data_IF_641084378423
#
_entry.id   IF_641084378423
#
_cell.length_a   1.000
_cell.length_b   1.000
_cell.length_c   1.000
_cell.angle_alpha   90.00
_cell.angle_beta   90.00
_cell.angle_gamma   90.00
#
_symmetry.space_group_name_H-M   'P 1'
#
loop_
_entity.id
_entity.type
_entity.pdbx_description
1 polymer ?
#
# COMPACT_ATOMS: atom_id res chain seq x y z
N UNK A 1 -8.51 16.54 12.39
CA UNK A 1 -9.24 16.77 10.96
C UNK A 1 -10.71 16.78 10.81
N UNK A 2 -11.44 17.50 10.72
CA UNK A 2 -12.45 17.74 10.93
C UNK A 2 -13.60 17.25 9.27
N UNK A 3 -13.00 16.30 8.70
CA UNK A 3 -13.74 15.97 6.91
C UNK A 3 -14.19 14.17 7.31
N UNK A 4 -15.29 14.18 6.83
CA UNK A 4 -15.88 12.83 6.67
C UNK A 4 -15.24 12.45 5.32
N UNK A 5 -15.03 10.84 5.64
CA UNK A 5 -14.69 9.75 4.51
C UNK A 5 -15.00 10.25 3.47
N UNK A 6 -16.49 10.24 3.20
CA UNK A 6 -17.34 10.41 2.21
C UNK A 6 -17.00 12.04 1.67
N UNK A 7 -17.04 13.24 2.29
CA UNK A 7 -16.81 14.41 1.80
C UNK A 7 -14.75 14.52 1.08
N UNK A 8 -14.00 13.97 1.93
CA UNK A 8 -12.63 13.61 1.27
C UNK A 8 -12.80 13.20 0.16
N UNK A 9 -13.33 11.62 -0.25
CA UNK A 9 -13.15 10.70 -1.25
C UNK A 9 -13.83 11.75 -2.29
N UNK A 10 -15.37 12.41 -2.02
CA UNK A 10 -15.51 13.43 -3.07
C UNK A 10 -14.72 14.51 -3.79
N UNK A 11 -14.35 15.05 -2.70
CA UNK A 11 -13.37 16.12 -3.25
C UNK A 11 -12.26 15.50 -4.28
N UNK A 12 -11.65 14.63 -3.64
CA UNK A 12 -10.78 13.87 -4.35
C UNK A 12 -10.80 13.46 -5.85
N UNK A 13 -11.89 13.09 -5.84
CA UNK A 13 -12.71 12.69 -6.81
C UNK A 13 -12.70 14.04 -8.45
N UNK A 14 -13.25 14.61 -7.36
CA UNK A 14 -13.51 16.96 -7.87
C UNK A 14 -12.31 16.71 -8.64
N UNK A 15 -11.07 16.58 -8.17
CA UNK A 15 -9.72 17.28 -8.06
C UNK A 15 -9.30 16.35 -8.72
N UNK A 16 -9.39 15.35 -8.96
CA UNK A 16 -8.05 14.42 -9.44
C UNK A 16 -8.72 13.56 -10.25
N UNK A 17 -9.77 13.29 -10.43
CA UNK A 17 -10.35 12.05 -11.35
C UNK A 17 -10.82 10.81 -10.53
N UNK A 18 -9.95 10.82 -9.23
CA UNK A 18 -9.77 9.35 -8.79
C UNK A 18 -10.48 9.88 -7.14
N UNK A 19 -11.09 7.98 -5.99
CA UNK A 19 -11.32 8.40 -4.63
C UNK A 19 -10.01 8.28 -4.56
N UNK A 20 -9.88 9.17 -3.14
CA UNK A 20 -8.99 8.90 -2.52
C UNK A 20 -8.28 7.72 -1.47
N UNK A 21 -8.96 6.82 -1.95
CA UNK A 21 -8.91 4.90 -1.64
C UNK A 21 -7.88 4.95 -2.62
N UNK A 22 -8.32 5.22 -3.82
CA UNK A 22 -6.59 4.91 -5.11
C UNK A 22 -5.80 5.81 -5.05
N UNK A 23 -5.64 6.75 -4.22
CA UNK A 23 -4.16 7.31 -3.98
C UNK A 23 -3.89 6.86 -3.04
N UNK A 24 -4.59 6.61 -1.95
CA UNK A 24 -3.86 5.81 -0.45
C UNK A 24 -3.23 3.93 -1.28
N UNK A 25 -4.24 3.54 -1.59
CA UNK A 25 -3.40 2.21 -2.46
C UNK A 25 -2.31 2.27 -3.64
N UNK A 26 -2.51 3.64 -4.27
CA UNK A 26 -1.64 3.91 -5.28
C UNK A 26 0.09 4.17 -4.58
N UNK A 27 0.21 4.90 -3.38
CA UNK A 27 0.93 5.40 -2.87
C UNK A 27 1.39 4.36 -1.99
N UNK A 28 0.44 3.34 -1.31
CA UNK A 28 1.26 2.86 -0.74
C UNK A 28 1.86 1.72 -1.15
N UNK A 29 1.08 1.14 -2.23
CA UNK A 29 1.94 0.26 -3.22
C UNK A 29 3.28 0.16 -3.75
N UNK A 30 3.31 2.06 -4.30
CA UNK A 30 4.79 2.48 -4.66
C UNK A 30 6.17 2.34 -3.53
N UNK A 31 5.34 3.05 -2.20
CA UNK A 31 6.33 2.85 -1.11
C UNK A 31 6.75 1.32 -0.91
N UNK A 32 5.74 0.23 -0.60
CA UNK A 32 6.08 -1.00 -0.18
C UNK A 32 6.93 -1.88 -1.87
N UNK A 33 6.81 -1.17 -2.72
CA UNK A 33 7.78 -1.92 -4.00
C UNK A 33 8.92 -0.90 -3.79
N UNK A 34 9.24 0.07 -3.29
CA UNK A 34 10.90 0.56 -2.67
C UNK A 34 11.19 -0.06 -1.82
N UNK A 35 10.72 -0.68 -0.73
CA UNK A 35 11.47 -1.24 0.02
C UNK A 35 11.19 -2.94 0.30
N UNK A 36 10.45 -3.10 -0.84
CA UNK A 36 11.22 -4.32 -0.92
C UNK A 36 12.25 -4.57 -1.78
N UNK A 37 12.77 -3.55 -2.37
CA UNK A 37 13.76 -3.55 -3.04
C UNK A 37 15.23 -3.48 -2.32
N UNK A 38 14.85 -2.97 -1.04
CA UNK A 38 15.43 -2.71 0.10
C UNK A 38 15.81 -4.16 1.02
N UNK A 39 17.04 -5.12 0.86
CA UNK A 39 17.22 -6.24 1.26
C UNK A 39 17.71 -6.10 2.91
N UNK A 40 18.10 -4.52 3.14
CA UNK A 40 18.29 -4.78 4.95
C UNK A 40 16.67 -4.57 5.89
N UNK A 41 15.94 -4.79 4.91
CA UNK A 41 14.40 -4.95 5.38
C UNK A 41 13.87 -6.04 5.47
N UNK A 42 13.04 -7.05 6.78
CA UNK A 42 12.34 -8.35 6.88
C UNK A 42 11.01 -7.85 5.88
N UNK A 43 10.76 -8.74 5.35
CA UNK A 43 8.78 -8.60 4.95
C UNK A 43 8.32 -9.09 6.27
N UNK A 44 8.67 -8.90 7.74
CA UNK A 44 8.33 -8.70 8.39
C UNK A 44 8.30 -6.87 9.41
N UNK A 45 9.51 -6.78 9.18
CA UNK A 45 9.74 -4.76 9.15
C UNK A 45 8.44 -4.59 8.59
N UNK A 46 8.81 -4.45 7.24
CA UNK A 46 7.63 -4.08 6.26
C UNK A 46 6.16 -4.02 6.50
N UNK A 47 5.87 -5.08 6.66
CA UNK A 47 4.35 -5.85 6.95
C UNK A 47 4.29 -4.91 8.72
N UNK A 48 5.32 -4.42 9.21
CA UNK A 48 4.58 -4.12 10.84
C UNK A 48 4.65 -2.45 10.11
N UNK A 49 5.78 -2.19 9.73
CA UNK A 49 5.79 -0.50 9.31
C UNK A 49 4.46 0.21 8.43
N UNK A 50 3.67 -1.00 8.24
CA UNK A 50 2.70 -0.61 7.29
C UNK A 50 1.56 -0.86 8.07
N UNK A 51 1.63 -1.60 8.98
CA UNK A 51 0.21 -1.74 10.06
C UNK A 51 -0.71 -2.81 9.73
N UNK A 52 0.14 -4.27 8.60
CA UNK A 52 -0.46 -5.06 8.57
C UNK A 52 -0.56 -6.07 9.65
N UNK A 53 -1.52 -6.99 9.97
CA UNK A 53 -2.07 -7.66 11.37
C UNK A 53 -1.11 -9.19 11.08
N UNK A 54 -0.95 -9.23 9.94
CA UNK A 54 0.03 -10.43 9.77
C UNK A 54 1.51 -10.23 8.50
N UNK A 55 2.24 -11.26 8.63
CA UNK A 55 3.15 -10.92 7.13
C UNK A 55 2.60 -11.56 6.01
N UNK A 56 1.90 -12.38 6.64
CA UNK A 56 0.36 -13.55 5.40
C UNK A 56 -0.36 -12.94 4.64
N UNK A 57 -0.88 -11.59 5.61
CA UNK A 57 -1.65 -10.74 5.21
C UNK A 57 -1.22 -9.45 4.20
N UNK A 58 0.14 -9.10 4.47
CA UNK A 58 0.88 -8.42 3.59
C UNK A 58 1.35 -9.26 2.45
N UNK A 59 1.88 -10.26 2.29
CA UNK A 59 2.06 -10.71 1.05
C UNK A 59 0.87 -11.43 0.37
N UNK A 60 -0.48 -11.27 0.71
CA UNK A 60 -1.44 -11.64 -0.43
C UNK A 60 -1.82 -9.88 -0.63
N UNK A 61 -1.33 -9.33 0.26
CA UNK A 61 -1.71 -7.44 -0.47
C UNK A 61 -0.68 -6.70 -1.83
N UNK A 62 0.23 -7.49 -1.26
CA UNK A 62 1.34 -7.19 -2.46
C UNK A 62 1.07 -8.52 -3.68
N UNK A 63 0.53 -9.52 -3.79
CA UNK A 63 0.05 -10.08 -4.95
C UNK A 63 -0.53 -9.80 -5.46
N UNK A 64 -1.72 -8.85 -4.60
CA UNK A 64 -2.86 -8.50 -5.14
C UNK A 64 -2.56 -6.86 -5.83
N UNK A 65 -1.74 -6.83 -5.34
CA UNK A 65 -1.40 -4.54 -5.74
C UNK A 65 -0.29 -5.08 -7.29
N UNK A 66 0.63 -5.56 -6.56
CA UNK A 66 1.85 -5.54 -7.76
C UNK A 66 1.98 -6.53 -8.71
N UNK A 67 1.01 -7.97 -8.75
CA UNK A 67 0.85 -8.88 -9.21
C UNK A 67 1.98 -10.11 -9.09
N UNK A 68 2.75 -10.05 -8.33
CA UNK A 68 4.22 -10.75 -7.92
C UNK A 68 4.37 -10.54 -6.23
N UNK A 69 4.35 -12.12 -5.66
CA UNK A 69 4.94 -11.76 -4.62
C UNK A 69 5.86 -11.44 -3.91
N UNK A 70 5.93 -11.19 -2.85
CA UNK A 70 7.16 -10.01 -2.36
C UNK A 70 8.70 -10.75 -2.41
N UNK A 71 8.58 -12.25 -2.39
CA UNK A 71 9.92 -13.08 -2.19
C UNK A 71 10.13 -12.69 -3.87
N UNK A 72 9.48 -13.31 -5.02
CA UNK A 72 9.74 -13.04 -6.05
C UNK A 72 10.00 -11.54 -6.65
N UNK A 73 9.56 -10.59 -6.20
CA UNK A 73 9.74 -9.41 -6.41
C UNK A 73 10.94 -8.45 -5.84
N UNK A 74 12.05 -9.08 -4.64
CA UNK A 74 12.90 -8.79 -3.97
C UNK A 74 14.43 -9.70 -5.24
N UNK A 75 13.56 -11.37 -5.91
CA UNK A 75 15.21 -11.87 -6.21
C UNK A 75 15.70 -12.65 -5.43
#
# INVERSE_FOLDING_TARGET
LCVTPKYLSEVSKIVSGYAANFWINRYTTLDISRLLRDKSLSFVDISDLFGFSSPAYFSRYVLHNLGVNPTEYRG
#
